data_IF_519373903491
#
_entry.id   IF_519373903491
#
_cell.length_a   1.000
_cell.length_b   1.000
_cell.length_c   1.000
_cell.angle_alpha   90.00
_cell.angle_beta   90.00
_cell.angle_gamma   90.00
#
_symmetry.space_group_name_H-M   'P 1'
#
loop_
_entity.id
_entity.type
_entity.pdbx_description
1 polymer ?
#
# COMPACT_ATOMS: atom_id res chain seq x y z
N UNK A 1 -32.61 7.14 -9.45
CA UNK A 1 -30.69 7.14 -9.65
C UNK A 1 -30.63 5.54 -9.93
N UNK A 2 -30.14 5.93 -11.41
CA UNK A 2 -29.40 4.46 -12.00
C UNK A 2 -27.99 4.09 -11.22
N UNK A 3 -28.19 2.51 -10.22
CA UNK A 3 -27.26 2.37 -9.66
C UNK A 3 -25.75 1.99 -10.11
N UNK A 4 -24.74 2.64 -9.62
CA UNK A 4 -23.67 2.73 -9.62
C UNK A 4 -22.81 1.67 -9.27
N UNK A 5 -21.61 0.79 -10.20
CA UNK A 5 -21.05 -0.23 -9.04
C UNK A 5 -19.91 -0.03 -9.40
N UNK A 6 -19.12 -0.51 -8.52
CA UNK A 6 -17.81 -0.40 -7.68
C UNK A 6 -16.91 -1.67 -7.66
N UNK A 7 -16.10 -2.36 -8.45
CA UNK A 7 -15.65 -3.70 -7.77
C UNK A 7 -14.02 -3.47 -7.05
N UNK A 8 -13.64 -3.53 -5.70
CA UNK A 8 -12.70 -3.58 -5.55
C UNK A 8 -11.35 -5.09 -5.11
N UNK A 9 -10.70 -4.98 -5.99
CA UNK A 9 -9.77 -6.07 -5.35
C UNK A 9 -8.74 -5.58 -4.10
N UNK A 10 -8.30 -6.36 -3.13
CA UNK A 10 -7.56 -5.58 -2.72
C UNK A 10 -6.75 -7.03 -1.92
N UNK A 11 -5.39 -6.40 -1.98
CA UNK A 11 -4.54 -7.14 -1.23
C UNK A 11 -4.03 -6.43 -0.28
N UNK A 12 -2.78 -7.53 0.51
CA UNK A 12 -1.95 -6.33 2.09
C UNK A 12 -0.78 -7.24 1.83
N UNK A 13 -0.14 -6.83 2.67
CA UNK A 13 0.92 -7.85 3.24
C UNK A 13 1.62 -8.99 2.94
N UNK A 14 1.62 -8.78 1.23
CA UNK A 14 2.48 -9.90 0.66
C UNK A 14 4.42 -10.13 0.80
N UNK A 15 4.96 -9.62 1.54
CA UNK A 15 6.03 -9.35 2.29
C UNK A 15 6.89 -10.33 0.95
N UNK A 16 6.71 -9.86 -0.15
CA UNK A 16 7.63 -10.55 -1.34
C UNK A 16 7.34 -12.00 -1.29
N UNK A 17 5.94 -12.62 -1.06
CA UNK A 17 5.50 -13.58 -1.45
C UNK A 17 4.73 -13.68 -2.92
N UNK A 18 5.66 -13.85 -3.90
CA UNK A 18 5.05 -13.07 -5.26
C UNK A 18 4.11 -14.46 -6.33
N UNK A 19 5.59 -15.83 -5.77
CA UNK A 19 5.27 -17.17 -6.36
C UNK A 19 4.36 -18.10 -5.52
N UNK A 20 3.35 -18.82 -5.85
CA UNK A 20 2.30 -19.72 -4.91
C UNK A 20 3.89 -20.84 -4.44
N UNK A 21 4.54 -20.26 -3.53
CA UNK A 21 5.12 -21.01 -2.45
C UNK A 21 5.86 -20.72 -1.37
N UNK A 22 5.90 -21.28 -0.34
CA UNK A 22 6.17 -21.27 0.63
C UNK A 22 8.03 -21.23 1.14
N UNK A 23 8.67 -21.67 -0.11
CA UNK A 23 10.13 -21.75 -0.13
C UNK A 23 10.66 -22.74 0.93
N UNK A 24 9.37 -23.82 1.37
CA UNK A 24 10.22 -24.84 2.57
C UNK A 24 9.73 -26.06 1.44
N UNK A 25 9.31 -26.40 0.59
CA UNK A 25 8.76 -27.32 -0.13
C UNK A 25 8.53 -27.53 -1.50
N UNK A 26 8.31 -28.78 -1.88
CA UNK A 26 8.09 -28.39 -3.35
C UNK A 26 6.30 -28.76 -3.69
N UNK A 27 6.38 -27.87 -4.77
CA UNK A 27 4.72 -27.50 -5.35
C UNK A 27 4.21 -26.77 -4.96
N UNK A 28 2.69 -26.11 -5.27
CA UNK A 28 2.45 -25.03 -5.28
C UNK A 28 1.15 -24.93 -4.27
N UNK A 29 1.60 -23.75 -3.70
CA UNK A 29 0.72 -23.24 -2.12
C UNK A 29 0.12 -22.55 -2.46
N UNK A 30 -1.37 -22.22 -1.92
CA UNK A 30 -2.50 -21.52 -1.84
C UNK A 30 -2.37 -19.90 -1.07
N UNK A 31 -1.09 -19.47 -2.08
CA UNK A 31 -0.55 -18.13 -1.36
C UNK A 31 0.35 -17.34 -2.45
N UNK A 32 0.81 -15.83 -2.37
CA UNK A 32 1.21 -15.09 -3.22
C UNK A 32 0.75 -14.62 -4.18
N UNK A 33 1.47 -13.32 -4.70
CA UNK A 33 0.78 -11.97 -5.53
C UNK A 33 0.42 -12.83 -6.46
N UNK A 34 0.69 -13.77 -7.50
CA UNK A 34 0.16 -14.35 -8.86
C UNK A 34 -0.78 -15.05 -8.24
N UNK A 35 -1.35 -16.16 -7.35
CA UNK A 35 -2.32 -16.79 -6.78
C UNK A 35 -3.53 -16.49 -6.68
N UNK A 36 -3.21 -14.57 -6.32
CA UNK A 36 -4.22 -13.63 -5.76
C UNK A 36 -4.81 -13.44 -6.94
N UNK A 37 -3.71 -12.75 -8.05
CA UNK A 37 -3.88 -11.58 -9.61
C UNK A 37 -5.01 -12.71 -10.01
N UNK A 38 -4.65 -14.35 -10.32
CA UNK A 38 -5.21 -15.23 -10.90
C UNK A 38 -6.94 -15.09 -10.88
N UNK A 39 -7.24 -14.29 -9.58
CA UNK A 39 -8.79 -14.17 -9.21
C UNK A 39 -9.32 -12.88 -9.62
N UNK A 40 -8.59 -11.86 -10.23
CA UNK A 40 -8.71 -10.38 -10.28
C UNK A 40 -9.74 -10.68 -11.93
N UNK A 41 -10.73 -10.12 -11.91
CA UNK A 41 -11.64 -10.11 -13.21
C UNK A 41 -11.73 -8.66 -13.13
N UNK A 42 -10.97 -7.39 -13.93
CA UNK A 42 -10.70 -6.11 -14.13
C UNK A 42 -11.63 -5.92 -15.42
N UNK A 43 -12.51 -4.74 -15.05
CA UNK A 43 -13.43 -3.99 -16.18
C UNK A 43 -13.14 -2.47 -15.71
N UNK A 44 -13.68 -1.80 -16.64
CA UNK A 44 -13.61 -0.50 -16.43
C UNK A 44 -14.45 0.12 -15.27
N UNK A 45 -15.13 -0.56 -14.34
CA UNK A 45 -15.77 -0.62 -12.97
C UNK A 45 -14.67 -1.04 -11.63
N UNK A 46 -14.06 -1.43 -11.95
CA UNK A 46 -12.58 -2.30 -11.14
C UNK A 46 -11.63 -1.33 -10.98
N UNK A 47 -10.92 -1.43 -9.61
CA UNK A 47 -9.99 -1.22 -8.78
C UNK A 47 -9.25 -2.29 -8.43
N UNK A 48 -8.06 -2.32 -8.27
CA UNK A 48 -7.09 -3.45 -7.70
C UNK A 48 -6.54 -2.28 -7.40
N UNK A 49 -6.15 -3.12 -5.84
CA UNK A 49 -5.60 -2.09 -5.13
C UNK A 49 -4.77 -2.74 -3.93
N UNK A 50 -3.14 -2.00 -3.72
CA UNK A 50 -2.65 -2.93 -2.76
C UNK A 50 -2.27 -2.09 -1.61
N UNK A 51 -2.36 -2.53 -0.44
CA UNK A 51 -2.16 -2.07 1.37
C UNK A 51 -0.62 -1.98 1.51
N UNK A 52 0.19 -2.02 1.05
CA UNK A 52 1.62 -2.08 1.53
C UNK A 52 2.11 -3.56 1.84
N UNK A 53 2.99 -3.19 2.49
CA UNK A 53 4.28 -4.08 3.30
C UNK A 53 4.45 -5.27 1.86
N UNK A 54 5.14 -4.89 0.84
CA UNK A 54 5.42 -5.77 -0.28
C UNK A 54 6.61 -6.27 -0.54
N UNK A 55 7.95 -5.47 0.22
CA UNK A 55 9.16 -5.47 -0.16
C UNK A 55 9.69 -5.94 0.39
N UNK A 56 9.51 -6.52 1.77
CA UNK A 56 10.61 -7.18 3.13
C UNK A 56 9.55 -8.50 3.53
N UNK A 57 10.37 -9.67 3.62
CA UNK A 57 10.08 -10.35 4.63
C UNK A 57 10.04 -11.94 4.00
N UNK A 58 10.39 -12.31 2.39
CA UNK A 58 10.26 -13.45 1.66
C UNK A 58 11.57 -14.08 1.44
N UNK A 59 12.19 -14.94 1.56
CA UNK A 59 13.67 -15.55 0.86
C UNK A 59 13.75 -14.79 -0.60
N UNK A 60 12.83 -14.03 -1.42
CA UNK A 60 13.19 -13.74 -2.63
C UNK A 60 13.02 -11.74 -2.14
N UNK A 61 12.75 -11.26 -0.98
CA UNK A 61 12.91 -10.10 -0.62
C UNK A 61 14.39 -9.99 -0.22
N UNK A 62 14.73 -10.74 0.03
CA UNK A 62 15.34 -10.72 0.45
C UNK A 62 17.00 -11.07 0.01
N UNK A 63 17.03 -12.09 -1.29
CA UNK A 63 17.65 -11.63 -2.46
C UNK A 63 17.80 -10.61 -3.38
N UNK A 64 16.61 -10.37 -3.68
CA UNK A 64 16.13 -8.61 -3.87
C UNK A 64 17.16 -7.77 -3.70
N UNK A 65 17.32 -8.02 -2.01
CA UNK A 65 17.83 -6.52 -1.17
C UNK A 65 19.64 -6.84 -1.39
N UNK A 66 19.54 -7.89 -1.13
CA UNK A 66 21.39 -8.81 -0.38
C UNK A 66 21.86 -8.82 -1.74
N UNK A 67 21.40 -9.27 -2.79
CA UNK A 67 22.25 -9.93 -4.17
C UNK A 67 21.95 -8.59 -5.08
N UNK A 68 20.70 -8.15 -5.58
CA UNK A 68 20.47 -7.10 -6.52
C UNK A 68 20.42 -6.00 -6.42
N UNK A 69 20.07 -5.60 -4.94
CA UNK A 69 20.12 -4.06 -4.59
C UNK A 69 19.02 -2.96 -5.21
N UNK A 70 17.83 -3.67 -5.26
CA UNK A 70 17.10 -3.06 -6.63
C UNK A 70 15.46 -3.82 -5.84
N UNK A 71 14.49 -2.67 -5.74
CA UNK A 71 13.23 -3.91 -5.65
C UNK A 71 12.27 -3.21 -6.87
N UNK A 72 12.74 -3.00 -8.60
CA UNK A 72 12.02 -2.51 -9.75
C UNK A 72 11.40 -4.24 -10.02
N UNK A 73 12.02 -5.17 -9.68
CA UNK A 73 11.38 -6.69 -10.01
C UNK A 73 10.20 -6.75 -9.62
N UNK A 74 9.82 -6.19 -8.77
CA UNK A 74 8.69 -6.37 -7.16
C UNK A 74 7.46 -5.32 -8.21
N UNK A 75 8.16 -4.16 -8.39
CA UNK A 75 7.33 -3.40 -9.62
C UNK A 75 6.85 -3.68 -10.73
N UNK A 76 8.27 -4.53 -11.50
CA UNK A 76 7.43 -5.14 -12.91
C UNK A 76 6.37 -6.39 -12.35
N UNK A 77 6.29 -7.11 -11.62
CA UNK A 77 5.57 -8.27 -11.37
C UNK A 77 4.37 -7.47 -11.12
N UNK A 78 3.73 -6.70 -9.84
CA UNK A 78 2.76 -5.55 -9.71
C UNK A 78 2.17 -5.51 -11.07
N UNK A 79 3.37 -4.80 -11.29
CA UNK A 79 2.70 -4.20 -13.13
C UNK A 79 1.91 -4.91 -14.36
N UNK A 80 2.50 -6.13 -14.13
CA UNK A 80 1.60 -7.73 -14.72
C UNK A 80 0.41 -8.15 -14.40
N UNK A 81 0.34 -7.73 -12.79
CA UNK A 81 -0.82 -8.23 -12.09
C UNK A 81 -2.00 -7.01 -12.46
N UNK A 82 -1.62 -5.98 -12.93
CA UNK A 82 -2.77 -4.87 -13.01
C UNK A 82 -3.06 -3.71 -11.96
N UNK A 83 -1.98 -3.43 -11.30
CA UNK A 83 -2.86 -3.05 -9.97
C UNK A 83 -2.86 -1.18 -10.51
N UNK A 84 -4.02 -0.62 -9.80
CA UNK A 84 -4.38 0.65 -9.94
C UNK A 84 -3.66 1.81 -9.26
N UNK A 85 -3.59 1.17 -7.26
CA UNK A 85 -3.07 2.11 -6.71
C UNK A 85 -2.51 0.81 -5.69
N UNK A 86 -1.43 1.27 -4.90
CA UNK A 86 -0.91 1.18 -4.06
C UNK A 86 -0.82 2.09 -2.80
N UNK A 87 -0.79 1.98 -1.36
CA UNK A 87 -0.16 2.44 -0.35
C UNK A 87 1.13 1.93 0.10
N UNK A 88 1.71 2.48 0.99
CA UNK A 88 3.15 2.32 1.69
C UNK A 88 2.60 1.45 3.08
N UNK A 89 2.90 0.21 3.84
CA UNK A 89 3.01 -0.04 4.24
C UNK A 89 4.58 -0.01 5.36
N UNK A 90 4.61 -0.64 6.66
CA UNK A 90 5.96 -0.10 7.87
C UNK A 90 6.88 -0.61 6.97
N UNK A 91 6.88 -1.83 6.52
CA UNK A 91 8.12 -2.74 5.83
C UNK A 91 8.82 -2.21 4.96
N UNK A 92 7.72 -1.77 4.11
CA UNK A 92 8.28 -0.60 2.77
C UNK A 92 9.81 0.01 3.01
N UNK A 93 9.41 0.57 3.87
CA UNK A 93 10.85 1.43 4.21
C UNK A 93 11.92 0.65 5.20
N UNK A 94 12.10 -0.77 5.66
CA UNK A 94 12.94 -1.11 6.01
C UNK A 94 14.31 -1.16 5.50
N UNK A 95 14.75 -1.33 3.72
CA UNK A 95 15.55 -1.09 3.20
C UNK A 95 16.01 0.21 2.66
N UNK A 96 15.60 1.21 3.36
CA UNK A 96 15.72 2.71 2.80
C UNK A 96 14.69 3.25 1.28
N UNK A 97 14.85 4.42 1.84
CA UNK A 97 14.49 5.25 0.85
C UNK A 97 15.10 5.14 -0.61
N UNK A 98 16.25 4.76 -1.14
CA UNK A 98 16.99 4.60 -2.02
C UNK A 98 16.25 3.02 -3.11
N UNK A 99 15.60 2.13 -1.85
CA UNK A 99 15.71 0.93 -2.55
C UNK A 99 13.96 1.28 -2.59
N UNK A 100 13.36 1.71 -2.12
CA UNK A 100 11.83 2.00 -2.13
C UNK A 100 11.38 2.45 -3.28
N UNK A 101 12.67 3.40 -3.67
CA UNK A 101 12.72 4.50 -4.49
C UNK A 101 12.59 3.85 -6.20
N UNK A 102 13.83 2.69 -6.11
CA UNK A 102 13.68 1.63 -7.17
C UNK A 102 12.32 0.58 -7.34
N UNK A 103 11.71 0.56 -6.31
CA UNK A 103 10.22 -0.45 -6.79
C UNK A 103 9.09 0.89 -7.37
N UNK A 104 9.22 2.30 -7.01
CA UNK A 104 8.30 3.09 -6.82
C UNK A 104 8.28 3.78 -8.53
N UNK A 105 9.45 3.73 -8.84
CA UNK A 105 10.37 4.52 -10.30
C UNK A 105 9.97 3.41 -11.13
N UNK A 106 9.21 2.16 -11.07
CA UNK A 106 9.17 0.97 -12.04
C UNK A 106 8.04 0.62 -11.72
N UNK A 107 7.13 1.16 -10.85
CA UNK A 107 5.64 0.90 -10.74
C UNK A 107 4.64 2.17 -11.75
N UNK A 108 3.82 1.35 -12.39
CA UNK A 108 2.75 1.90 -13.31
C UNK A 108 1.18 2.55 -12.07
N UNK A 109 1.22 1.37 -10.87
CA UNK A 109 0.22 1.42 -10.06
C UNK A 109 0.68 2.95 -9.58
N UNK A 110 -0.19 3.94 -8.78
CA UNK A 110 -0.07 5.02 -8.52
C UNK A 110 0.28 4.81 -7.02
N UNK A 111 1.35 5.10 -6.64
CA UNK A 111 1.19 5.12 -4.79
C UNK A 111 0.05 6.48 -4.17
N UNK A 112 -0.32 6.66 -3.28
CA UNK A 112 -1.02 7.22 -2.59
C UNK A 112 -0.59 6.67 -1.07
N UNK A 113 -0.13 8.16 -0.67
CA UNK A 113 0.26 7.98 1.23
C UNK A 113 0.04 9.21 1.20
N UNK A 114 -0.51 9.67 2.16
CA UNK A 114 -1.21 11.08 2.47
C UNK A 114 -0.06 12.08 3.70
N UNK A 115 0.25 11.24 4.16
CA UNK A 115 1.10 11.09 5.83
C UNK A 115 2.89 10.87 5.83
N UNK A 116 3.14 10.67 4.30
CA UNK A 116 4.32 10.27 3.72
C UNK A 116 4.77 12.00 2.96
N UNK A 117 5.60 12.74 3.31
CA UNK A 117 5.74 14.37 2.92
C UNK A 117 7.65 14.25 2.79
N UNK A 118 7.42 14.76 1.88
CA UNK A 118 9.01 15.55 1.54
C UNK A 118 9.09 16.31 2.85
N UNK A 119 10.42 16.51 3.23
CA UNK A 119 10.83 17.31 4.49
C UNK A 119 10.23 18.64 4.55
N UNK A 120 10.03 19.94 3.84
CA UNK A 120 9.63 21.09 3.49
C UNK A 120 8.75 20.89 2.57
N UNK A 121 8.53 20.29 0.97
CA UNK A 121 8.01 20.18 -0.08
C UNK A 121 6.39 19.91 0.10
N UNK A 122 6.12 19.56 1.09
CA UNK A 122 4.46 18.87 0.63
C UNK A 122 4.32 17.28 0.85
N UNK A 123 3.42 16.61 0.54
CA UNK A 123 2.79 15.03 0.32
C UNK A 123 3.73 14.79 -0.58
N UNK A 124 4.49 13.65 -0.71
CA UNK A 124 5.23 13.13 -1.43
C UNK A 124 3.80 11.94 -2.30
N UNK A 125 3.11 11.26 -1.54
CA UNK A 125 2.15 10.98 -2.55
C UNK A 125 0.61 11.30 -2.55
N UNK A 126 0.27 11.78 -2.92
CA UNK A 126 -0.73 12.67 -2.32
C UNK A 126 -2.05 11.22 -3.04
N UNK A 127 -3.13 11.93 -2.58
CA UNK A 127 -4.56 11.40 -2.64
C UNK A 127 -4.92 11.22 -4.33
N UNK A 128 -5.66 10.67 -5.02
CA UNK A 128 -5.94 10.70 -6.25
C UNK A 128 -7.77 10.90 -6.33
N UNK A 129 -8.11 11.16 -7.68
CA UNK A 129 -9.46 11.25 -7.90
C UNK A 129 -9.39 10.11 -9.28
N UNK A 130 -10.11 8.80 -9.26
CA UNK A 130 -10.25 8.07 -10.08
C UNK A 130 -11.38 7.62 -10.70
N UNK A 131 -11.77 8.17 -11.75
CA UNK A 131 -13.63 8.48 -12.55
C UNK A 131 -13.30 6.86 -12.89
N UNK A 132 -14.30 6.21 -12.82
CA UNK A 132 -14.75 4.82 -13.53
C UNK A 132 -15.07 5.24 -15.00
N UNK A 133 -15.82 4.11 -15.81
CA UNK A 133 -16.35 4.49 -16.86
C UNK A 133 -18.09 3.98 -16.78
N UNK A 134 -18.44 4.19 -15.64
CA UNK A 134 -19.72 4.43 -15.09
C UNK A 134 -19.64 5.73 -14.55
N UNK A 135 -18.99 6.45 -14.93
CA UNK A 135 -19.01 8.26 -14.63
C UNK A 135 -18.78 7.82 -13.04
N UNK A 136 -18.55 6.99 -12.22
CA UNK A 136 -18.39 7.02 -10.82
C UNK A 136 -17.23 8.16 -10.18
N UNK A 137 -16.76 9.26 -9.45
CA UNK A 137 -15.50 9.79 -8.98
C UNK A 137 -15.60 9.25 -7.94
N UNK A 138 -13.77 8.33 -7.58
CA UNK A 138 -13.58 7.76 -6.27
C UNK A 138 -12.33 8.55 -5.94
N UNK A 139 -12.42 9.27 -4.77
CA UNK A 139 -11.52 9.66 -4.07
C UNK A 139 -10.42 8.52 -3.36
N UNK A 140 -9.21 8.24 -3.79
CA UNK A 140 -8.04 7.10 -3.36
C UNK A 140 -7.29 7.83 -2.25
N UNK A 141 -7.56 7.49 -1.24
CA UNK A 141 -6.38 7.98 -0.30
C UNK A 141 -5.85 6.83 0.83
N UNK A 142 -4.61 6.66 0.83
CA UNK A 142 -3.60 5.82 0.98
C UNK A 142 -2.91 7.15 2.54
N UNK A 143 -2.65 5.84 3.88
CA UNK A 143 -1.96 6.36 4.92
C UNK A 143 -1.32 5.36 5.23
N UNK A 144 -0.36 5.48 5.99
CA UNK A 144 0.31 4.56 6.90
C UNK A 144 1.00 4.99 8.42
N UNK A 145 0.97 3.81 9.30
CA UNK A 145 1.35 4.33 10.97
C UNK A 145 2.19 5.76 10.81
N UNK A 146 2.37 6.36 11.55
CA UNK A 146 3.59 7.23 12.19
C UNK A 146 4.24 6.27 12.81
N UNK A 147 3.92 5.34 13.36
CA UNK A 147 5.09 4.37 14.03
C UNK A 147 6.14 3.61 13.39
N UNK A 148 6.19 3.72 11.91
CA UNK A 148 7.30 3.44 11.24
C UNK A 148 8.34 4.70 12.06
N UNK A 149 8.36 5.77 12.61
CA UNK A 149 9.41 6.96 13.02
C UNK A 149 10.08 6.22 13.86
N UNK A 150 9.55 5.27 15.29
CA UNK A 150 9.60 4.86 16.17
C UNK A 150 10.38 3.54 15.94
N UNK A 151 10.49 2.60 14.89
CA UNK A 151 10.36 1.25 14.17
C UNK A 151 11.84 1.21 13.58
N UNK A 152 12.12 2.57 12.18
CA UNK A 152 13.00 2.72 11.50
C UNK A 152 13.77 2.98 11.79
N UNK A 153 15.22 2.85 11.05
CA UNK A 153 16.59 3.77 11.49
C UNK A 153 15.89 5.14 11.02
N UNK A 154 16.49 6.29 11.37
CA UNK A 154 16.88 7.88 11.06
C UNK A 154 17.22 7.68 9.35
N UNK A 155 18.41 7.17 9.14
CA UNK A 155 18.93 7.33 7.71
C UNK A 155 18.12 6.34 6.84
N UNK A 156 16.79 5.28 6.77
CA UNK A 156 16.00 4.75 6.14
C UNK A 156 15.00 5.79 5.82
N UNK A 157 14.84 6.74 6.47
CA UNK A 157 13.98 7.54 6.58
C UNK A 157 14.31 8.90 5.95
N UNK A 158 15.48 8.79 5.27
CA UNK A 158 16.29 10.67 4.87
C UNK A 158 15.56 10.95 3.66
N UNK A 159 15.60 12.38 4.08
CA UNK A 159 14.59 13.03 2.89
C UNK A 159 12.94 12.62 3.27
N UNK A 160 12.38 12.30 4.01
CA UNK A 160 11.29 11.93 4.51
C UNK A 160 10.69 12.39 5.47
N UNK A 161 9.57 13.06 6.06
CA UNK A 161 8.98 13.09 7.45
C UNK A 161 7.45 12.35 7.30
N UNK A 162 7.05 11.16 8.06
CA UNK A 162 5.76 10.37 8.09
C UNK A 162 5.47 11.15 9.52
N UNK A 163 3.95 12.04 9.13
CA UNK A 163 3.27 12.65 9.79
C UNK A 163 1.87 12.06 10.64
N UNK A 164 1.42 12.46 11.06
CA UNK A 164 0.06 11.96 12.20
C UNK A 164 -0.94 11.77 10.97
N UNK A 165 -1.26 10.26 11.18
CA UNK A 165 -1.97 10.24 9.87
C UNK A 165 -3.85 10.43 9.78
N UNK A 166 -4.25 11.62 10.92
CA UNK A 166 -5.79 11.63 11.29
C UNK A 166 -5.72 12.80 10.81
N UNK A 167 -4.89 14.09 10.60
CA UNK A 167 -4.70 15.32 10.42
C UNK A 167 -5.06 15.22 8.87
N UNK A 168 -3.61 14.12 8.26
CA UNK A 168 -3.26 13.89 6.80
C UNK A 168 -4.77 13.98 6.46
N UNK A 169 -5.26 12.66 6.63
CA UNK A 169 -6.39 12.17 6.05
C UNK A 169 -7.77 13.25 6.19
N UNK A 170 -7.95 14.01 7.07
CA UNK A 170 -8.82 15.01 6.78
C UNK A 170 -8.53 16.02 6.11
N UNK A 171 -7.18 16.78 5.98
CA UNK A 171 -6.92 17.80 4.99
C UNK A 171 -7.12 16.79 3.72
N UNK A 172 -6.86 16.08 3.64
CA UNK A 172 -7.28 15.05 1.96
C UNK A 172 -8.32 14.83 1.90
N UNK A 173 -9.46 14.65 2.58
CA UNK A 173 -10.95 14.74 2.47
C UNK A 173 -12.23 16.28 2.56
N UNK A 174 -10.81 16.98 2.72
CA UNK A 174 -11.69 18.24 2.88
C UNK A 174 -11.45 18.69 1.38
N UNK A 175 -9.61 18.52 0.49
CA UNK A 175 -9.33 18.64 -0.70
C UNK A 175 -10.44 18.29 -1.46
N UNK A 176 -11.07 17.04 -1.11
CA UNK A 176 -11.81 16.22 -2.38
C UNK A 176 -13.00 16.01 -2.15
N UNK A 177 -13.52 16.81 -1.05
CA UNK A 177 -15.42 16.78 -0.63
C UNK A 177 -15.74 17.06 -2.04
N UNK A 178 -16.02 18.20 -2.45
CA UNK A 178 -17.09 18.39 -3.76
C UNK A 178 -16.59 17.63 -5.08
N UNK A 179 -15.61 16.93 -5.40
CA UNK A 179 -14.74 16.61 -6.18
C UNK A 179 -15.27 15.10 -6.23
N UNK A 180 -15.51 14.81 -5.87
CA UNK A 180 -15.44 13.08 -5.68
C UNK A 180 -16.95 12.16 -5.18
N UNK A 181 -17.37 11.30 -5.83
CA UNK A 181 -18.75 10.59 -5.27
C UNK A 181 -18.90 9.85 -3.97
N UNK A 182 -17.64 9.16 -4.05
CA UNK A 182 -17.55 8.30 -3.01
C UNK A 182 -15.80 8.53 -2.55
N UNK A 183 -15.34 8.23 -1.25
CA UNK A 183 -13.92 7.85 -0.77
C UNK A 183 -13.73 6.70 -0.49
N UNK A 184 -12.61 5.71 -1.05
CA UNK A 184 -11.82 4.71 -0.34
C UNK A 184 -10.53 5.10 0.75
N UNK A 185 -10.47 4.96 1.92
CA UNK A 185 -9.21 4.89 2.42
C UNK A 185 -8.38 4.09 2.60
N UNK A 186 -7.40 3.78 2.04
CA UNK A 186 -6.25 2.86 2.21
C UNK A 186 -5.35 3.30 3.61
N UNK A 187 -6.07 2.60 4.61
CA UNK A 187 -4.91 2.29 5.55
C UNK A 187 -3.72 1.26 5.99
N UNK A 188 -2.35 1.46 6.01
CA UNK A 188 -2.02 0.97 6.80
C UNK A 188 -1.56 0.81 8.29
N UNK A 189 -1.46 -0.21 9.13
CA UNK A 189 -1.74 0.08 10.68
C UNK A 189 -2.21 -0.71 11.31
N UNK A 190 -2.13 -0.32 12.73
CA UNK A 190 -3.46 -1.44 13.75
C UNK A 190 -4.37 -0.43 14.05
N UNK A 191 -5.07 -1.19 14.88
CA UNK A 191 -6.38 -0.70 15.79
C UNK A 191 -6.06 -0.25 17.26
N UNK A 192 -6.61 0.62 17.37
CA UNK A 192 -6.30 0.74 19.05
C UNK A 192 -7.30 -0.34 19.72
N UNK A 193 -8.05 -0.50 19.26
CA UNK A 193 -9.18 -1.56 20.11
C UNK A 193 -9.81 -2.99 19.08
N UNK A 194 -9.39 -3.79 20.20
CA UNK A 194 -9.99 -5.58 19.35
C UNK A 194 -11.46 -5.29 19.08
N UNK A 195 -11.34 -5.48 17.20
CA UNK A 195 -12.52 -5.44 16.69
C UNK A 195 -13.86 -6.19 17.27
N UNK A 196 -13.88 -7.21 17.84
CA UNK A 196 -14.97 -8.28 18.15
C UNK A 196 -14.78 -7.70 19.49
N UNK A 197 -14.27 -7.49 20.66
CA UNK A 197 -14.26 -7.28 22.12
C UNK A 197 -15.00 -6.26 22.42
N UNK A 198 -13.87 -4.86 21.49
CA UNK A 198 -14.13 -3.23 21.50
C UNK A 198 -12.73 -2.82 22.95
N UNK A 199 -12.26 -4.00 23.34
CA UNK A 199 -11.19 -3.58 24.53
C UNK A 199 -10.15 -2.88 24.08
N UNK A 200 -9.47 -2.04 24.81
CA UNK A 200 -8.20 -0.97 24.45
C UNK A 200 -6.84 -2.31 24.17
N UNK A 201 -6.22 -2.68 23.59
CA UNK A 201 -5.06 -3.14 23.10
C UNK A 201 -4.25 -2.77 24.31
N UNK A 202 -4.00 -3.72 24.98
CA UNK A 202 -2.97 -3.22 26.10
C UNK A 202 -1.63 -2.78 25.90
N UNK A 203 -1.03 -2.55 24.19
CA UNK A 203 0.08 -2.66 23.90
C UNK A 203 0.15 -1.60 22.60
N UNK A 204 1.01 -0.59 22.27
CA UNK A 204 0.77 0.13 21.04
C UNK A 204 1.37 -0.64 20.19
N UNK A 205 2.13 -2.37 20.52
CA UNK A 205 2.55 -2.81 19.45
C UNK A 205 1.92 -3.45 18.35
N UNK A 206 0.67 -3.07 18.58
CA UNK A 206 -0.13 -4.26 17.51
C UNK A 206 -1.14 -3.27 16.43
N UNK A 207 0.23 -2.09 15.81
CA UNK A 207 -0.31 -1.28 14.71
C UNK A 207 0.75 -2.21 13.76
N UNK A 208 0.49 -3.56 13.43
CA UNK A 208 1.12 -4.45 11.89
C UNK A 208 -0.47 -4.86 11.51
#
# INVERSE_FOLDING_TARGET
>A
MDEKKLTIYFTSDLHGYIYPTDYRGQGEKELGLFKCASRFRKDGNTLVIDGGDILQGSPLGAFCHDTIGSAARFAEMMNRCGYDYVTLGNHDFNYGMPYLDSYLNVLKARCVCENVRWDEAGVRFPARIHTLENGLRVGIIGIVTDYVNIWEKPEHLAGIAITDPIPAVAAALERLRDQVDLTVGIYHGGFERDLATGRVLSYPFYHI
#
